data_IF_179159281058
#
_entry.id   IF_179159281058
#
_cell.length_a   1.000
_cell.length_b   1.000
_cell.length_c   1.000
_cell.angle_alpha   90.00
_cell.angle_beta   90.00
_cell.angle_gamma   90.00
#
_symmetry.space_group_name_H-M   'P 1'
#
loop_
_entity.id
_entity.type
_entity.pdbx_description
1 polymer ?
#
# COMPACT_ATOMS: atom_id res chain seq x y z
N UNK A 1 -4.12 -62.18 24.38
CA UNK A 1 -4.37 -62.29 22.82
C UNK A 1 -3.10 -61.99 21.74
N UNK A 2 -1.77 -62.36 21.89
CA UNK A 2 -1.48 -63.96 21.48
C UNK A 2 -1.63 -64.26 19.49
N UNK A 3 -0.96 -63.41 19.15
CA UNK A 3 -0.36 -64.74 18.20
C UNK A 3 0.63 -63.95 17.02
N UNK A 4 1.76 -63.97 17.04
CA UNK A 4 2.63 -65.09 16.48
C UNK A 4 2.61 -64.92 14.78
N UNK A 5 3.84 -65.12 14.51
CA UNK A 5 4.40 -64.57 12.88
C UNK A 5 5.82 -64.24 12.70
N UNK A 6 6.98 -65.33 12.57
CA UNK A 6 7.91 -65.21 12.38
C UNK A 6 8.51 -66.49 11.00
N UNK A 7 9.03 -65.65 10.01
CA UNK A 7 9.68 -67.04 9.19
C UNK A 7 10.63 -66.24 8.56
N UNK A 8 12.16 -67.18 8.60
CA UNK A 8 13.31 -66.78 8.72
C UNK A 8 13.80 -67.50 7.08
N UNK A 9 15.26 -66.56 6.15
CA UNK A 9 16.15 -67.53 5.17
C UNK A 9 15.65 -67.61 4.00
N UNK A 10 16.58 -67.39 3.15
CA UNK A 10 17.88 -67.26 3.04
C UNK A 10 18.57 -67.07 1.61
N UNK A 11 19.60 -66.53 1.39
CA UNK A 11 20.87 -66.55 0.73
C UNK A 11 20.97 -65.83 -0.72
N UNK A 12 22.58 -65.50 -0.91
CA UNK A 12 22.38 -64.56 -2.16
C UNK A 12 22.97 -65.59 -2.97
N UNK A 13 23.65 -65.20 -4.37
CA UNK A 13 25.21 -64.87 -5.20
C UNK A 13 25.68 -63.73 -5.67
N UNK A 14 26.75 -63.14 -6.00
CA UNK A 14 27.41 -62.19 -6.26
C UNK A 14 27.54 -61.51 -8.04
N UNK A 15 27.76 -59.99 -8.18
CA UNK A 15 28.52 -59.75 -9.15
C UNK A 15 28.73 -59.80 -10.59
N UNK A 16 29.14 -58.90 -11.39
CA UNK A 16 30.73 -57.59 -11.22
C UNK A 16 29.42 -56.79 -12.38
N UNK A 17 30.23 -55.25 -11.89
CA UNK A 17 30.86 -54.40 -12.33
C UNK A 17 30.12 -53.37 -13.69
N UNK A 18 30.43 -51.85 -13.85
CA UNK A 18 30.50 -50.97 -14.95
C UNK A 18 29.46 -49.84 -14.57
N UNK A 19 29.40 -48.45 -14.10
CA UNK A 19 30.69 -47.87 -14.91
C UNK A 19 29.74 -46.15 -15.04
N UNK A 20 30.31 -45.22 -14.39
CA UNK A 20 29.79 -44.45 -14.84
C UNK A 20 28.22 -44.10 -14.94
N UNK A 21 27.88 -42.35 -14.82
CA UNK A 21 28.42 -41.09 -14.79
C UNK A 21 27.54 -40.35 -13.87
N UNK A 22 28.34 -39.49 -13.40
CA UNK A 22 27.55 -38.01 -12.83
C UNK A 22 26.66 -37.66 -13.45
N UNK A 23 25.42 -37.17 -12.29
CA UNK A 23 24.94 -36.09 -12.98
C UNK A 23 24.22 -35.88 -11.41
N UNK A 24 24.82 -34.83 -10.84
CA UNK A 24 24.48 -33.79 -10.07
C UNK A 24 23.93 -32.31 -10.93
N UNK A 25 23.08 -32.49 -10.86
CA UNK A 25 22.24 -31.27 -11.91
C UNK A 25 20.89 -31.16 -11.26
N UNK A 26 20.92 -29.77 -9.80
CA UNK A 26 20.30 -28.75 -9.60
C UNK A 26 19.01 -28.73 -9.91
N UNK A 27 18.26 -29.60 -8.69
CA UNK A 27 16.96 -29.08 -8.74
C UNK A 27 17.12 -27.50 -8.21
N UNK A 28 16.90 -26.44 -9.21
CA UNK A 28 17.04 -25.43 -9.57
C UNK A 28 15.60 -24.70 -8.81
N UNK A 29 15.22 -24.25 -7.21
CA UNK A 29 14.42 -24.16 -6.56
C UNK A 29 13.92 -22.92 -7.62
N UNK A 30 12.34 -23.10 -7.85
CA UNK A 30 11.42 -22.20 -8.93
C UNK A 30 11.12 -20.84 -8.53
N UNK A 31 12.21 -19.99 -7.47
CA UNK A 31 12.20 -18.47 -7.60
C UNK A 31 11.88 -18.38 -8.94
N UNK A 32 10.97 -17.99 -9.55
CA UNK A 32 10.80 -17.38 -10.84
C UNK A 32 11.95 -15.95 -10.52
N UNK A 33 12.30 -16.14 -11.67
CA UNK A 33 13.12 -15.06 -11.97
C UNK A 33 12.33 -13.72 -12.67
N UNK A 34 11.58 -13.17 -11.99
CA UNK A 34 10.46 -11.90 -12.08
C UNK A 34 11.49 -10.82 -12.44
N UNK A 35 10.92 -10.63 -13.90
CA UNK A 35 11.81 -10.00 -14.94
C UNK A 35 12.13 -8.33 -14.86
N UNK A 36 13.18 -8.26 -14.86
CA UNK A 36 13.15 -6.49 -14.54
C UNK A 36 12.03 -5.74 -15.59
N UNK A 37 11.21 -6.28 -16.24
CA UNK A 37 10.09 -5.52 -16.52
C UNK A 37 8.81 -5.81 -15.62
N UNK A 38 8.88 -6.77 -14.71
CA UNK A 38 7.93 -6.58 -13.61
C UNK A 38 8.35 -5.52 -12.33
N UNK A 39 10.01 -5.62 -12.36
CA UNK A 39 9.85 -4.20 -11.26
C UNK A 39 9.42 -3.22 -11.59
N UNK A 40 9.72 -2.99 -12.82
CA UNK A 40 9.32 -1.43 -13.62
C UNK A 40 7.63 -0.87 -13.40
N UNK A 41 7.05 -2.68 -13.44
CA UNK A 41 5.68 -2.50 -13.36
C UNK A 41 5.16 -2.09 -12.42
N UNK A 42 5.86 -2.45 -11.71
CA UNK A 42 5.25 -2.78 -10.20
C UNK A 42 5.87 -0.97 -9.64
N UNK A 43 6.83 -0.47 -9.95
CA UNK A 43 6.85 1.22 -9.68
C UNK A 43 6.08 1.53 -10.25
N UNK A 44 5.67 1.72 -11.88
CA UNK A 44 4.74 2.67 -12.46
C UNK A 44 3.25 2.61 -11.74
N UNK A 45 2.83 0.86 -11.13
CA UNK A 45 2.02 0.82 -10.38
C UNK A 45 1.74 2.20 -9.36
N UNK A 46 2.75 1.75 -8.48
CA UNK A 46 2.63 2.86 -7.38
C UNK A 46 2.22 4.08 -7.60
N UNK A 47 3.12 5.19 -8.92
CA UNK A 47 2.83 6.17 -9.48
C UNK A 47 1.03 6.31 -9.88
N UNK A 48 0.74 5.19 -10.47
CA UNK A 48 -0.98 5.34 -11.22
C UNK A 48 -1.43 5.06 -9.52
N UNK A 49 -1.45 4.35 -8.07
CA UNK A 49 -2.04 4.38 -7.17
C UNK A 49 -1.99 5.58 -6.71
N UNK A 50 -0.99 6.44 -6.46
CA UNK A 50 -1.05 7.82 -6.29
C UNK A 50 -1.34 8.90 -6.74
N UNK A 51 -2.00 8.63 -7.95
CA UNK A 51 -2.91 9.35 -9.01
C UNK A 51 -4.23 9.00 -8.58
N UNK A 52 -4.49 7.61 -8.85
CA UNK A 52 -5.80 7.65 -8.18
C UNK A 52 -6.03 7.86 -6.46
N UNK A 53 -4.88 8.04 -6.00
CA UNK A 53 -5.32 8.82 -4.18
C UNK A 53 -5.65 10.00 -4.40
N UNK A 54 -4.95 11.41 -5.31
CA UNK A 54 -4.90 12.31 -5.60
C UNK A 54 -6.53 12.92 -5.91
N UNK A 55 -6.92 11.48 -6.61
CA UNK A 55 -8.54 11.87 -7.20
C UNK A 55 -9.47 11.34 -6.65
N UNK A 56 -9.52 10.62 -5.45
CA UNK A 56 -10.08 10.18 -4.49
C UNK A 56 -9.94 11.34 -3.43
N UNK A 57 -9.41 12.15 -3.07
CA UNK A 57 -9.11 13.25 -2.18
C UNK A 57 -9.93 14.55 -2.87
N UNK A 58 -9.80 14.98 -4.31
CA UNK A 58 -10.59 15.78 -4.97
C UNK A 58 -11.78 15.78 -4.67
N UNK A 59 -12.04 14.40 -5.36
CA UNK A 59 -13.88 13.89 -5.17
C UNK A 59 -14.42 14.06 -3.88
N UNK A 60 -13.88 13.89 -2.78
CA UNK A 60 -14.21 13.88 -1.51
C UNK A 60 -14.17 15.62 -0.84
N UNK A 61 -13.18 16.48 -1.10
CA UNK A 61 -13.76 17.94 -1.21
C UNK A 61 -14.43 18.62 -1.68
N UNK A 62 -14.71 17.70 -3.16
CA UNK A 62 -15.92 18.28 -4.10
C UNK A 62 -17.49 18.23 -3.35
N UNK A 63 -17.39 16.92 -2.96
CA UNK A 63 -18.70 16.12 -2.19
C UNK A 63 -18.43 16.92 -0.84
N UNK A 64 -17.86 16.88 -0.46
CA UNK A 64 -17.96 17.94 0.76
C UNK A 64 -18.72 19.66 0.81
N UNK A 65 -17.99 20.21 -0.33
CA UNK A 65 -18.39 21.70 -0.60
C UNK A 65 -19.44 21.65 -1.08
N UNK A 66 -20.17 20.31 -1.94
CA UNK A 66 -21.32 20.22 -2.31
C UNK A 66 -22.42 20.45 -0.52
N UNK A 67 -21.94 19.18 0.08
CA UNK A 67 -22.75 18.86 1.33
C UNK A 67 -22.61 20.36 2.00
N UNK A 68 -22.09 20.62 2.18
CA UNK A 68 -21.88 22.48 3.13
C UNK A 68 -22.91 23.48 2.46
N UNK A 69 -22.96 23.18 0.92
CA UNK A 69 -24.13 24.66 0.26
C UNK A 69 -25.48 23.56 0.68
N UNK A 70 -25.50 22.71 1.00
CA UNK A 70 -27.03 22.22 1.39
C UNK A 70 -27.52 22.74 2.46
N UNK A 71 -26.50 23.47 3.03
CA UNK A 71 -26.78 24.24 4.80
C UNK A 71 -27.93 25.01 4.44
N UNK A 72 -28.83 25.45 5.82
CA UNK A 72 -29.02 24.56 7.00
C UNK A 72 -29.10 23.05 6.71
N UNK A 73 -30.14 22.58 5.69
CA UNK A 73 -30.88 21.27 5.82
C UNK A 73 -29.51 20.34 5.02
N UNK A 74 -28.56 20.04 5.92
CA UNK A 74 -27.58 19.67 5.50
C UNK A 74 -27.91 18.31 4.87
N UNK A 75 -27.95 17.31 3.53
CA UNK A 75 -28.35 16.57 3.17
C UNK A 75 -26.85 15.17 3.65
N UNK A 76 -26.97 14.82 4.64
CA UNK A 76 -26.37 13.62 5.49
C UNK A 76 -26.05 12.35 4.66
N UNK A 77 -27.59 11.90 4.45
CA UNK A 77 -27.88 11.06 3.23
C UNK A 77 -26.91 10.43 2.36
N UNK A 78 -26.66 11.29 1.12
CA UNK A 78 -25.93 11.21 0.39
C UNK A 78 -24.37 12.19 0.71
N UNK A 79 -24.11 12.52 1.45
CA UNK A 79 -22.74 12.75 1.48
C UNK A 79 -22.40 11.52 2.76
N UNK A 80 -23.09 11.28 3.39
CA UNK A 80 -22.86 9.78 4.33
C UNK A 80 -22.34 9.01 3.05
N UNK A 81 -23.27 8.54 1.86
CA UNK A 81 -22.92 7.39 0.95
C UNK A 81 -21.68 8.11 0.30
N UNK A 82 -21.15 8.92 0.03
CA UNK A 82 -20.10 9.38 -0.49
C UNK A 82 -18.70 9.14 0.11
N UNK A 83 -19.03 9.46 1.02
CA UNK A 83 -17.96 9.01 2.54
C UNK A 83 -17.44 7.40 2.81
N UNK A 84 -18.29 6.58 2.49
CA UNK A 84 -18.47 5.66 2.51
C UNK A 84 -18.03 4.99 0.89
N UNK A 85 -17.92 5.50 -0.05
CA UNK A 85 -17.18 4.78 -1.48
C UNK A 85 -15.89 5.67 -1.30
N UNK A 86 -15.38 6.92 -0.59
CA UNK A 86 -14.46 7.34 -0.59
C UNK A 86 -13.54 6.38 0.26
N UNK A 87 -13.91 6.17 1.40
CA UNK A 87 -13.31 5.48 2.30
C UNK A 87 -13.03 3.44 1.98
N UNK A 88 -13.68 3.33 0.75
CA UNK A 88 -13.50 2.37 -0.21
C UNK A 88 -12.15 2.00 -1.36
N UNK A 89 -12.55 3.89 -1.89
CA UNK A 89 -11.19 3.52 -2.59
C UNK A 89 -9.62 3.96 -2.34
N UNK A 90 -9.98 4.99 -0.54
CA UNK A 90 -8.77 4.51 -0.08
C UNK A 90 -8.22 3.37 0.77
N UNK A 91 -8.83 2.83 1.37
CA UNK A 91 -8.99 1.19 1.71
C UNK A 91 -8.03 0.55 0.56
N UNK A 92 -8.75 0.32 -0.58
CA UNK A 92 -8.27 -0.31 -1.61
C UNK A 92 -6.89 -0.30 -2.23
N UNK A 93 -6.63 1.11 -2.19
CA UNK A 93 -5.18 1.60 -2.76
C UNK A 93 -4.01 1.08 -1.80
N UNK A 94 -4.23 1.37 -0.56
CA UNK A 94 -3.65 1.14 0.31
C UNK A 94 -3.03 0.42 0.71
N UNK A 95 -4.18 -0.84 0.92
CA UNK A 95 -4.24 -2.30 0.64
C UNK A 95 -2.87 -3.13 -0.49
N UNK A 96 -3.11 -1.92 -1.48
CA UNK A 96 -2.38 -2.99 -2.95
C UNK A 96 -1.29 -2.06 -2.55
N UNK A 97 -0.95 -0.90 -1.99
CA UNK A 97 0.97 -0.72 -2.02
C UNK A 97 1.64 -1.34 -0.84
N UNK A 98 0.63 -1.51 0.36
CA UNK A 98 1.06 -2.75 1.28
C UNK A 98 1.48 -3.85 0.76
N UNK A 99 1.05 -4.79 -0.09
CA UNK A 99 1.45 -5.54 -1.04
C UNK A 99 2.66 -5.20 -1.84
N UNK A 100 2.42 -4.10 -2.26
CA UNK A 100 3.63 -4.07 -2.84
C UNK A 100 4.89 -3.43 -2.10
N UNK A 101 5.07 -3.38 -1.21
CA UNK A 101 6.34 -2.72 0.13
C UNK A 101 6.18 -4.24 0.09
N UNK A 102 6.02 -4.97 0.56
CA UNK A 102 6.44 -6.47 0.96
C UNK A 102 6.88 -6.92 -0.64
N UNK A 103 6.25 -6.80 -1.73
CA UNK A 103 6.93 -7.32 -2.91
C UNK A 103 8.28 -6.72 -3.27
N UNK A 104 8.44 -5.32 -2.79
CA UNK A 104 10.01 -4.82 -3.12
C UNK A 104 10.94 -5.07 -2.21
N UNK A 105 10.59 -5.38 -0.76
CA UNK A 105 11.39 -5.93 0.47
C UNK A 105 11.89 -7.40 -0.07
N UNK A 106 10.57 -8.49 -0.21
CA UNK A 106 10.71 -9.81 -0.24
C UNK A 106 10.98 -10.21 -1.28
N UNK A 107 11.03 -10.38 -2.53
CA UNK A 107 11.31 -10.97 -4.24
C UNK A 107 11.98 -9.97 -4.51
N UNK A 108 12.42 -8.44 -4.40
CA UNK A 108 13.10 -7.52 -5.22
C UNK A 108 14.30 -7.42 -4.25
N UNK A 109 14.39 -7.77 -2.95
CA UNK A 109 15.69 -7.53 -2.12
C UNK A 109 15.96 -5.90 -1.96
N UNK A 110 15.10 -4.98 -1.84
CA UNK A 110 14.37 -3.66 -2.04
C UNK A 110 14.43 -3.11 -0.83
N UNK A 111 14.95 -3.35 0.45
CA UNK A 111 14.18 -2.88 1.30
C UNK A 111 14.52 -1.37 1.79
N UNK A 112 15.11 -0.60 0.88
CA UNK A 112 15.32 0.76 0.87
C UNK A 112 14.17 1.53 0.07
N UNK A 113 13.28 0.83 -1.03
CA UNK A 113 12.06 0.88 -1.42
C UNK A 113 11.40 0.51 -0.73
N UNK A 114 10.71 -0.81 -0.06
CA UNK A 114 9.88 -0.46 0.92
C UNK A 114 9.71 -0.02 2.05
N UNK A 115 11.01 0.74 2.24
CA UNK A 115 10.94 1.81 3.35
C UNK A 115 10.41 2.90 3.13
N UNK A 116 10.78 3.45 1.94
CA UNK A 116 10.09 4.40 1.32
C UNK A 116 8.28 4.26 1.08
N UNK A 117 7.90 3.39 0.80
CA UNK A 117 6.89 3.12 0.68
C UNK A 117 6.03 3.16 1.74
N UNK A 118 6.52 3.08 3.03
CA UNK A 118 6.42 2.95 4.68
C UNK A 118 5.91 4.32 4.73
N UNK A 119 7.23 5.20 4.93
CA UNK A 119 6.84 6.03 5.30
C UNK A 119 5.61 7.50 4.27
N UNK A 120 5.75 6.63 2.95
CA UNK A 120 4.59 7.29 2.28
C UNK A 120 2.72 6.73 3.19
N UNK A 121 3.05 5.47 3.61
CA UNK A 121 1.67 5.30 4.10
C UNK A 121 1.65 6.35 5.32
N UNK A 122 2.91 6.21 5.94
CA UNK A 122 2.50 7.21 7.02
C UNK A 122 2.10 8.67 7.10
N UNK A 123 2.37 9.58 5.98
CA UNK A 123 2.31 10.40 5.62
C UNK A 123 0.67 10.71 5.15
N UNK A 124 0.65 9.92 4.16
CA UNK A 124 -1.37 9.57 3.68
C UNK A 124 -2.23 9.46 4.72
N UNK A 125 -2.04 8.66 5.86
CA UNK A 125 -2.80 8.24 6.78
C UNK A 125 -2.69 10.12 7.91
N UNK A 126 -1.80 10.42 8.07
CA UNK A 126 -1.64 11.98 8.70
C UNK A 126 -2.38 12.89 7.81
N UNK A 127 -2.15 12.93 6.38
CA UNK A 127 -2.82 13.88 5.67
C UNK A 127 -4.56 13.23 5.72
N UNK A 128 -4.83 12.34 5.78
CA UNK A 128 -6.48 11.38 6.01
C UNK A 128 -7.10 12.12 6.97
N UNK A 129 -6.77 12.03 8.42
CA UNK A 129 -6.89 12.43 9.41
C UNK A 129 -6.70 13.88 9.58
N UNK A 130 -6.12 14.79 8.69
CA UNK A 130 -5.64 15.92 8.77
C UNK A 130 -7.03 16.41 7.76
N UNK A 131 -7.46 16.18 7.15
CA UNK A 131 -8.21 16.34 5.94
C UNK A 131 -9.71 16.38 6.56
N UNK A 132 -10.12 15.27 7.22
CA UNK A 132 -11.49 14.74 7.90
C UNK A 132 -11.17 16.15 9.21
N UNK A 133 -10.39 16.26 9.87
CA UNK A 133 -10.22 17.59 11.35
C UNK A 133 -10.88 18.90 9.86
N UNK A 134 -10.09 19.22 8.82
CA UNK A 134 -10.39 20.52 7.99
C UNK A 134 -11.83 20.52 7.52
N UNK A 135 -12.28 18.96 7.19
CA UNK A 135 -14.06 19.55 6.70
C UNK A 135 -14.87 19.59 7.92
N UNK A 136 -14.32 19.25 9.29
CA UNK A 136 -15.43 19.62 10.23
C UNK A 136 -15.34 21.53 10.71
N UNK A 137 -14.03 21.47 10.67
CA UNK A 137 -13.75 22.69 11.02
C UNK A 137 -14.34 23.88 9.89
N UNK A 138 -14.23 23.48 8.43
CA UNK A 138 -14.81 24.35 7.63
C UNK A 138 -16.83 24.36 7.66
N UNK A 139 -17.20 23.03 8.61
CA UNK A 139 -18.68 23.20 8.81
C UNK A 139 -18.73 24.23 9.90
N UNK A 140 -17.78 24.42 10.79
CA UNK A 140 -18.51 24.94 11.96
C UNK A 140 -17.68 26.13 11.87
N UNK A 141 -17.52 26.86 10.85
CA UNK A 141 -17.25 28.17 10.60
C UNK A 141 -18.51 28.61 9.90
N UNK A 142 -19.92 27.48 9.56
CA UNK A 142 -20.41 27.72 8.91
C UNK A 142 -21.88 28.09 9.51
N UNK A 143 -21.44 26.53 10.81
CA UNK A 143 -22.68 26.68 11.77
C UNK A 143 -22.92 27.50 13.09
N UNK A 144 -21.45 27.94 13.37
CA UNK A 144 -20.95 28.99 14.50
C UNK A 144 -20.19 30.23 13.68
N UNK A 145 -20.71 31.12 13.34
CA UNK A 145 -20.50 32.58 13.01
C UNK A 145 -19.95 33.68 13.53
N UNK A 146 -19.66 33.69 13.90
CA UNK A 146 -19.08 35.03 14.44
C UNK A 146 -17.80 34.31 16.02
N UNK A 147 -16.79 32.86 15.39
CA UNK A 147 -16.45 32.36 16.58
C UNK A 147 -14.68 32.60 15.51
N UNK A 148 -13.80 33.61 16.21
CA UNK A 148 -12.81 34.03 15.09
C UNK A 148 -11.87 32.70 15.26
N UNK A 149 -11.59 31.91 16.11
CA UNK A 149 -10.54 30.36 16.33
C UNK A 149 -11.11 29.36 15.11
N UNK A 150 -12.52 29.64 14.83
CA UNK A 150 -12.36 28.58 13.70
C UNK A 150 -11.69 28.71 11.97
N UNK A 151 -12.37 30.06 11.67
CA UNK A 151 -11.37 29.77 10.30
C UNK A 151 -10.01 30.13 10.79
N UNK A 152 -9.29 30.18 11.63
CA UNK A 152 -7.99 30.19 11.95
C UNK A 152 -7.74 29.16 11.78
N UNK A 153 -8.53 28.09 12.53
CA UNK A 153 -8.30 26.90 13.16
C UNK A 153 -8.26 26.14 11.15
N UNK A 154 -9.35 26.47 10.19
CA UNK A 154 -8.80 26.00 9.04
C UNK A 154 -7.56 26.27 8.22
N UNK A 155 -6.98 27.77 8.33
CA UNK A 155 -6.09 27.93 8.04
C UNK A 155 -4.52 27.01 8.37
N UNK A 156 -5.15 26.99 9.84
CA UNK A 156 -3.30 26.20 9.98
C UNK A 156 -3.89 24.69 9.38
N UNK A 157 -4.91 23.74 9.33
CA UNK A 157 -5.08 22.63 9.06
C UNK A 157 -4.59 22.43 7.75
N UNK A 158 -4.71 23.71 6.69
CA UNK A 158 -4.39 23.76 5.61
C UNK A 158 -2.81 23.37 5.16
N UNK A 159 -2.47 24.75 5.78
CA UNK A 159 -0.94 24.63 5.86
C UNK A 159 -0.37 23.43 6.44
N UNK A 160 -0.98 22.74 7.44
CA UNK A 160 -0.47 21.37 7.15
C UNK A 160 -0.31 20.51 6.65
N UNK A 161 -1.59 20.37 6.19
CA UNK A 161 -1.92 19.58 4.77
C UNK A 161 -0.85 19.46 3.79
N UNK A 162 -0.66 20.94 3.33
CA UNK A 162 0.03 21.21 2.32
C UNK A 162 1.78 20.53 2.96
N UNK A 163 1.98 21.17 4.08
CA UNK A 163 3.29 20.31 4.69
C UNK A 163 3.81 18.84 4.81
N UNK A 164 2.68 18.07 4.13
CA UNK A 164 1.95 16.62 4.70
C UNK A 164 2.67 16.43 2.83
N UNK A 165 1.95 16.84 2.19
CA UNK A 165 1.89 16.55 0.48
C UNK A 165 3.23 17.54 -0.13
N UNK A 166 4.13 17.77 0.47
CA UNK A 166 5.14 18.41 0.47
C UNK A 166 6.22 17.66 0.58
N UNK A 167 6.06 16.53 1.91
CA UNK A 167 6.98 15.82 2.48
C UNK A 167 6.83 14.65 1.56
N UNK A 168 5.47 14.37 1.13
CA UNK A 168 5.03 12.94 0.59
C UNK A 168 5.24 12.95 -0.73
N UNK A 169 5.28 14.40 -1.61
CA UNK A 169 5.85 14.52 -3.36
C UNK A 169 7.99 14.41 -2.87
N UNK A 170 8.59 14.81 -2.01
CA UNK A 170 9.94 14.27 -1.41
C UNK A 170 10.67 13.07 -1.41
N UNK A 171 9.56 12.07 -0.63
CA UNK A 171 10.01 10.62 0.00
C UNK A 171 9.48 10.13 -1.95
N UNK A 172 8.58 10.54 -2.70
CA UNK A 172 8.54 9.94 -4.51
C UNK A 172 9.10 10.08 -5.19
N UNK A 173 9.98 11.48 -4.79
CA UNK A 173 11.54 11.74 -5.44
C UNK A 173 12.48 10.57 -4.97
N UNK A 174 13.08 10.93 -4.07
CA UNK A 174 14.00 9.62 -3.72
C UNK A 174 13.63 8.40 -4.04
N UNK A 175 12.21 8.05 -3.77
CA UNK A 175 11.98 6.38 -4.43
C UNK A 175 12.11 6.41 -5.78
N UNK A 176 11.72 7.54 -6.49
CA UNK A 176 11.97 7.43 -8.07
C UNK A 176 13.76 7.15 -8.41
N UNK A 177 14.25 8.44 -7.40
CA UNK A 177 15.61 7.90 -7.72
C UNK A 177 16.50 6.68 -7.22
N UNK A 178 16.05 6.16 -6.02
CA UNK A 178 16.59 4.62 -5.81
C UNK A 178 16.17 4.02 -6.64
N UNK A 179 14.81 3.62 -7.61
CA UNK A 179 14.19 2.46 -8.31
C UNK A 179 14.66 2.64 -9.22
N UNK A 180 15.86 3.91 -9.68
CA UNK A 180 17.02 3.71 -10.91
C UNK A 180 18.11 3.80 -11.25
N UNK A 181 18.42 3.69 -10.01
CA UNK A 181 19.90 3.41 -9.20
C UNK A 181 19.85 1.27 -9.94
N UNK A 182 20.30 1.18 -10.56
CA UNK A 182 21.02 -0.16 -10.56
C UNK A 182 22.34 -0.86 -9.56
N UNK A 183 21.89 -2.07 -9.25
CA UNK A 183 22.91 -2.55 -8.28
C UNK A 183 23.91 -2.97 -9.46
#
# INVERSE_FOLDING_TARGET
MLFFGRCKSQRKPKSPNSGFVLSHLERIPLFLTMSENDFRALVQRLYALQAERMEAYRLFEEGHQAYLNTGPHYDFIQYRQLVHEITLAFNSISKEIIQMKDRFHEVYGRPDLSYHIEKIQEKEKEKLELTARLQIAKQNVLDHPGVEAHPQEVQELKHKIIKIMDAISEILQDFKYDSEEME
#
